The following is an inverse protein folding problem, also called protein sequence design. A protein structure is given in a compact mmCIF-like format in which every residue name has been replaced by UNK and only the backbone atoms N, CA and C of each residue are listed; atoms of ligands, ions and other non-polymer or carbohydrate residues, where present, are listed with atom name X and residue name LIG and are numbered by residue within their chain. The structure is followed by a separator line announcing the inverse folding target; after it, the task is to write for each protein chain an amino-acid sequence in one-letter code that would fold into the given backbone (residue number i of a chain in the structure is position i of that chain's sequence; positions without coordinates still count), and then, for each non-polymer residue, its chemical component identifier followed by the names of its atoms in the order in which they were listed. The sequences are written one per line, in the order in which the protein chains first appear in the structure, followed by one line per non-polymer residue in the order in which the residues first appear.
data_IF_580302769070
#
_entry.id   IF_580302769070
#
_cell.length_a   1.000
_cell.length_b   1.000
_cell.length_c   1.000
_cell.angle_alpha   90.00
_cell.angle_beta   90.00
_cell.angle_gamma   90.00
#
_symmetry.space_group_name_H-M   'P 1'
#
loop_
_entity.id
_entity.type
_entity.pdbx_description
1 polymer ?
#
# COMPACT_ATOMS: atom_id res chain seq x y z
N UNK A 1 -4.00 3.15 -20.03
CA UNK A 1 -4.18 3.52 -18.48
C UNK A 1 -5.80 3.05 -17.94
N UNK A 2 -5.78 2.18 -16.87
CA UNK A 2 -6.64 1.07 -16.50
C UNK A 2 -7.07 1.56 -15.24
N UNK A 3 -8.52 1.90 -15.30
CA UNK A 3 -9.09 2.18 -14.04
C UNK A 3 -9.08 0.83 -13.04
N UNK A 4 -9.20 1.13 -11.80
CA UNK A 4 -8.79 0.12 -10.33
C UNK A 4 -10.33 -0.33 -10.44
N UNK A 5 -10.42 -2.18 -10.09
CA UNK A 5 -11.81 -2.49 -10.48
C UNK A 5 -12.46 -1.81 -9.08
N UNK A 6 -13.82 -2.37 -9.00
CA UNK A 6 -14.61 -1.87 -7.59
C UNK A 6 -13.93 -2.32 -6.24
N UNK A 7 -13.40 -3.65 -6.32
CA UNK A 7 -12.73 -4.54 -5.26
C UNK A 7 -11.64 -3.36 -4.89
N UNK A 8 -10.28 -3.06 -5.63
CA UNK A 8 -9.13 -2.70 -5.35
C UNK A 8 -9.62 -1.08 -5.27
N UNK A 9 -10.55 -0.48 -5.76
CA UNK A 9 -11.14 1.06 -5.00
C UNK A 9 -11.91 0.96 -3.57
N UNK A 10 -12.26 0.00 -3.11
CA UNK A 10 -13.01 -0.25 -2.04
C UNK A 10 -12.12 -0.33 -1.03
N UNK A 11 -10.92 -1.44 -1.70
CA UNK A 11 -9.36 -1.63 -0.60
C UNK A 11 -8.99 -0.43 -0.09
N UNK A 12 -8.65 0.09 -1.74
CA UNK A 12 -8.23 1.68 -1.16
C UNK A 12 -8.45 2.51 -0.55
N UNK A 13 -10.10 2.75 -0.90
CA UNK A 13 -10.83 3.75 0.40
C UNK A 13 -10.41 3.78 1.60
N UNK A 14 -11.05 2.30 1.67
CA UNK A 14 -10.73 1.28 3.29
C UNK A 14 -9.72 1.51 4.04
N UNK A 15 -8.14 0.98 3.23
CA UNK A 15 -7.15 1.36 3.64
C UNK A 15 -6.48 2.94 3.91
N UNK A 16 -7.30 4.27 3.22
CA UNK A 16 -6.82 5.20 3.42
C UNK A 16 -7.66 5.92 4.62
N UNK A 17 -8.72 5.07 4.89
CA UNK A 17 -9.18 5.66 6.44
C UNK A 17 -8.81 4.95 7.82
N UNK A 18 -7.61 4.39 7.17
CA UNK A 18 -6.98 3.22 8.12
C UNK A 18 -5.61 3.35 8.55
N UNK A 19 -4.83 2.74 7.55
CA UNK A 19 -3.22 2.07 7.89
C UNK A 19 -2.59 2.46 6.77
N UNK A 20 -3.61 3.27 5.52
CA UNK A 20 -2.54 3.34 4.16
C UNK A 20 -2.64 5.01 4.16
N UNK A 21 -1.38 5.03 3.37
CA UNK A 21 -1.56 6.65 2.88
C UNK A 21 -1.20 6.77 1.49
N UNK A 22 -1.67 7.82 0.80
CA UNK A 22 -1.61 7.98 -0.44
C UNK A 22 -0.94 9.42 -0.63
N UNK A 23 0.56 9.32 -1.42
CA UNK A 23 0.93 10.20 -1.52
C UNK A 23 1.15 11.00 -3.54
N UNK A 24 0.92 12.07 -3.73
CA UNK A 24 1.23 12.67 -5.18
C UNK A 24 2.93 12.54 -5.26
N UNK A 25 3.60 11.43 -6.00
CA UNK A 25 4.56 11.74 -6.16
C UNK A 25 5.24 13.08 -6.89
N UNK A 26 5.92 14.11 -6.65
CA UNK A 26 6.38 15.62 -7.12
C UNK A 26 5.04 16.38 -7.52
N UNK A 27 5.12 17.91 -6.60
CA UNK A 27 3.62 18.14 -7.57
C UNK A 27 3.48 18.81 -8.26
N UNK A 28 5.35 19.07 -9.00
CA UNK A 28 5.09 20.05 -10.11
C UNK A 28 4.87 19.19 -11.64
N UNK A 29 4.76 17.60 -11.39
CA UNK A 29 4.98 16.65 -12.74
C UNK A 29 4.38 15.77 -12.71
N UNK A 30 3.83 15.01 -11.84
CA UNK A 30 3.73 13.38 -11.57
C UNK A 30 2.15 13.65 -11.34
N UNK A 31 0.91 13.18 -12.70
CA UNK A 31 -0.26 12.70 -12.43
C UNK A 31 -0.56 11.35 -11.33
N UNK A 32 0.48 10.77 -10.94
CA UNK A 32 0.12 9.30 -10.21
C UNK A 32 0.49 9.64 -8.78
N UNK A 33 -0.29 9.02 -7.99
CA UNK A 33 -0.12 8.56 -6.39
C UNK A 33 0.71 7.35 -6.38
N UNK A 34 1.24 7.38 -5.27
CA UNK A 34 1.49 6.38 -4.69
C UNK A 34 1.18 5.69 -3.42
N UNK A 35 0.76 4.70 -3.52
CA UNK A 35 -0.40 4.31 -2.15
C UNK A 35 0.60 3.38 -1.41
N UNK A 36 0.75 3.62 -0.03
CA UNK A 36 1.65 2.74 0.54
C UNK A 36 1.01 2.33 2.10
N UNK A 37 1.41 1.21 2.24
CA UNK A 37 0.66 0.59 3.18
C UNK A 37 1.99 -0.09 4.22
N UNK A 38 1.74 0.27 5.54
CA UNK A 38 2.99 0.29 6.24
C UNK A 38 2.64 -0.47 7.81
N UNK A 39 2.41 -1.80 7.79
CA UNK A 39 1.81 -2.05 9.30
C UNK A 39 2.89 -2.66 10.77
N UNK A 40 2.17 -3.39 11.15
CA UNK A 40 3.63 -4.56 11.97
C UNK A 40 3.28 -6.04 11.19
N UNK A 41 4.62 -6.53 10.85
CA UNK A 41 4.79 -7.63 10.79
C UNK A 41 3.99 -9.06 11.16
N UNK A 42 3.55 -8.65 12.65
CA UNK A 42 2.39 -9.77 12.95
C UNK A 42 1.47 -9.94 12.29
N UNK A 43 0.89 -8.42 11.41
CA UNK A 43 -0.04 -9.01 10.52
C UNK A 43 0.34 -8.92 9.11
N UNK A 44 1.37 -9.67 8.65
CA UNK A 44 1.56 -9.60 7.56
C UNK A 44 0.81 -10.42 6.68
N UNK A 45 -0.11 -11.53 6.73
CA UNK A 45 -0.88 -11.78 6.40
C UNK A 45 -2.20 -10.81 5.36
N UNK A 46 -2.42 -9.80 6.59
CA UNK A 46 -3.12 -8.92 6.11
C UNK A 46 -2.38 -7.75 4.79
N UNK A 47 -1.43 -7.42 5.00
CA UNK A 47 -0.57 -6.66 4.01
C UNK A 47 -0.61 -7.68 2.88
N UNK A 48 -0.09 -8.90 2.89
CA UNK A 48 -0.08 -9.79 1.64
C UNK A 48 -1.11 -10.14 1.15
N UNK A 49 -2.33 -10.51 1.54
CA UNK A 49 -3.46 -10.24 1.26
C UNK A 49 -3.88 -8.61 0.25
N UNK A 50 -3.85 -7.68 0.96
CA UNK A 50 -3.80 -6.28 -0.08
C UNK A 50 -3.05 -6.42 -1.42
N UNK A 51 -2.12 -6.78 -1.26
CA UNK A 51 -0.73 -6.83 -2.02
C UNK A 51 -1.32 -7.87 -2.94
N UNK A 52 -1.86 -8.82 -3.08
CA UNK A 52 -2.41 -9.94 -4.25
C UNK A 52 -3.35 -9.06 -4.76
N UNK A 53 -4.37 -8.15 -4.96
CA UNK A 53 -5.16 -7.48 -5.01
C UNK A 53 -4.56 -6.30 -5.82
N UNK A 54 -3.23 -5.76 -5.66
CA UNK A 54 -2.86 -4.99 -6.10
C UNK A 54 -1.17 -5.19 -6.78
N UNK A 55 -0.87 -6.73 -7.20
CA UNK A 55 0.07 -7.04 -7.36
C UNK A 55 0.66 -6.52 -9.05
N UNK A 56 -0.34 -6.35 -10.13
CA UNK A 56 -0.03 -6.04 -11.66
C UNK A 56 -0.06 -4.39 -10.82
N UNK A 57 0.24 -3.64 -9.97
CA UNK A 57 0.98 -1.99 -10.21
C UNK A 57 1.86 -2.41 -9.20
N UNK A 58 2.39 -3.32 -8.13
CA UNK A 58 3.16 -3.25 -7.51
C UNK A 58 4.52 -4.02 -8.35
N UNK A 59 5.82 -3.08 -8.19
CA UNK A 59 7.28 -3.93 -8.98
C UNK A 59 7.75 -4.79 -7.68
N UNK A 60 7.27 -4.79 -6.62
CA UNK A 60 8.34 -6.23 -6.04
C UNK A 60 7.03 -6.49 -4.06
N UNK A 61 7.14 -7.37 -3.93
CA UNK A 61 6.30 -7.98 -2.85
C UNK A 61 6.49 -7.23 -1.43
N UNK A 62 5.96 -7.39 -0.89
CA UNK A 62 5.86 -6.52 0.58
C UNK A 62 7.13 -6.92 0.88
N UNK A 63 7.87 -5.85 2.07
CA UNK A 63 9.31 -6.19 2.73
C UNK A 63 9.35 -5.85 4.10
N UNK A 64 9.64 -6.41 5.36
CA UNK A 64 9.91 -6.34 6.23
C UNK A 64 11.39 -5.39 6.83
N UNK A 65 10.75 -4.52 6.90
CA UNK A 65 11.55 -3.58 7.77
C UNK A 65 11.86 -3.39 9.45
N UNK A 66 13.17 -2.86 9.73
CA UNK A 66 13.35 -2.90 11.26
C UNK A 66 12.66 -1.50 11.53
N UNK A 67 11.89 -0.92 12.41
CA UNK A 67 11.09 0.06 12.76
C UNK A 67 12.31 0.52 13.78
N UNK A 68 11.78 0.96 14.74
CA UNK A 68 12.36 2.09 16.03
C UNK A 68 12.46 1.22 17.13
N UNK A 69 13.87 0.16 17.72
CA UNK A 69 13.98 -0.49 18.54
C UNK A 69 13.59 -1.82 18.25
N UNK A 70 13.15 -2.40 18.67
CA UNK A 70 12.69 -4.54 18.71
C UNK A 70 11.50 -4.12 17.74
N UNK A 71 11.09 -3.15 17.21
CA UNK A 71 9.82 -3.74 16.30
C UNK A 71 9.72 -3.82 14.62
N UNK A 72 9.44 -4.71 14.23
CA UNK A 72 9.36 -5.12 12.76
C UNK A 72 8.22 -5.06 12.21
N UNK A 73 8.42 -3.75 10.94
CA UNK A 73 7.24 -2.96 10.23
C UNK A 73 7.40 -4.27 8.90
#
# INVERSE_FOLDING_TARGET
MGSLTSTQHAILVGSLLGDGTLRRQNAQRRINALFEVNHSFEYREYVDWKWRHFESFVLTPPKSRQGKGKRVA
#
